data_IF_157874227800
#
_entry.id   IF_157874227800
#
_cell.length_a   1.000
_cell.length_b   1.000
_cell.length_c   1.000
_cell.angle_alpha   90.00
_cell.angle_beta   90.00
_cell.angle_gamma   90.00
#
_symmetry.space_group_name_H-M   'P 1'
#
loop_
_entity.id
_entity.type
_entity.pdbx_description
1 polymer ?
#
# COMPACT_ATOMS: atom_id res chain seq x y z
N UNK A 1 -46.52 11.40 10.34
CA UNK A 1 -45.89 10.43 11.02
C UNK A 1 -44.55 10.49 10.01
N UNK A 2 -43.53 10.51 10.59
CA UNK A 2 -42.22 11.09 10.19
C UNK A 2 -41.43 9.84 9.77
N UNK A 3 -41.19 9.83 8.36
CA UNK A 3 -40.75 8.81 8.03
C UNK A 3 -39.00 8.58 8.91
N UNK A 4 -38.34 7.57 9.48
CA UNK A 4 -37.40 7.14 9.93
C UNK A 4 -36.42 7.58 8.67
N UNK A 5 -35.55 8.64 9.06
CA UNK A 5 -34.51 8.52 7.71
C UNK A 5 -33.53 7.17 8.81
N UNK A 6 -33.12 6.65 7.37
CA UNK A 6 -32.26 5.49 7.25
C UNK A 6 -30.60 5.95 7.28
N UNK A 7 -30.62 6.72 8.26
CA UNK A 7 -28.93 7.38 8.49
C UNK A 7 -28.36 5.83 8.82
N UNK A 8 -27.74 5.63 7.18
CA UNK A 8 -26.74 4.86 7.42
C UNK A 8 -25.41 5.70 8.06
N UNK A 9 -26.12 5.16 9.35
CA UNK A 9 -24.72 5.22 10.07
C UNK A 9 -23.49 5.05 9.90
N UNK A 10 -22.68 5.52 8.58
CA UNK A 10 -21.24 5.24 8.47
C UNK A 10 -20.56 4.97 9.48
N UNK A 11 -20.29 3.88 9.94
CA UNK A 11 -19.61 3.36 11.65
C UNK A 11 -18.50 4.49 11.21
N UNK A 12 -18.71 5.61 12.89
CA UNK A 12 -17.69 6.41 12.30
C UNK A 12 -16.28 5.88 12.76
N UNK A 13 -15.29 5.46 11.85
CA UNK A 13 -13.83 4.66 11.99
C UNK A 13 -13.11 5.29 12.45
N UNK A 14 -12.70 4.94 13.78
CA UNK A 14 -11.58 5.40 14.63
C UNK A 14 -9.83 4.61 14.30
N UNK A 15 -9.23 6.02 14.62
CA UNK A 15 -7.48 5.33 14.76
C UNK A 15 -7.57 4.01 15.10
N UNK A 16 -8.16 4.02 16.17
CA UNK A 16 -8.16 2.75 17.37
C UNK A 16 -8.45 1.57 16.53
N UNK A 17 -9.84 2.02 15.79
CA UNK A 17 -10.23 0.50 14.93
C UNK A 17 -9.43 0.05 13.89
N UNK A 18 -8.64 1.40 13.81
CA UNK A 18 -7.66 1.10 12.26
C UNK A 18 -6.53 0.30 13.23
N UNK A 19 -5.76 0.90 14.28
CA UNK A 19 -4.90 0.01 14.70
C UNK A 19 -4.87 -1.13 15.67
N UNK A 20 -6.32 -1.71 15.73
CA UNK A 20 -6.65 -2.88 16.08
C UNK A 20 -6.63 -3.93 15.26
N UNK A 21 -6.90 -3.22 13.62
CA UNK A 21 -6.83 -4.63 12.82
C UNK A 21 -5.29 -4.77 12.43
N UNK A 22 -4.16 -4.26 13.52
CA UNK A 22 -3.13 -4.87 13.08
C UNK A 22 -2.37 -4.32 11.47
N UNK A 23 -2.52 -2.82 11.28
CA UNK A 23 -2.38 -2.50 9.33
C UNK A 23 -0.21 -3.10 9.50
N UNK A 24 -0.40 -3.51 8.65
CA UNK A 24 1.12 -3.46 7.80
C UNK A 24 2.02 -2.41 8.28
N UNK A 25 3.18 -2.18 8.41
CA UNK A 25 3.88 -1.38 9.20
C UNK A 25 5.14 -1.49 7.36
N UNK A 26 5.17 0.19 6.90
CA UNK A 26 6.43 0.01 6.30
C UNK A 26 7.34 0.91 6.37
N UNK A 27 8.76 0.51 6.13
CA UNK A 27 10.05 1.01 6.80
C UNK A 27 10.64 1.38 5.65
N UNK A 28 10.62 1.39 4.48
CA UNK A 28 10.67 2.09 3.32
C UNK A 28 12.31 1.54 2.73
N UNK A 29 12.42 0.26 3.12
CA UNK A 29 14.03 -0.19 2.96
C UNK A 29 13.80 -1.86 2.28
N UNK A 30 12.63 -1.98 2.44
CA UNK A 30 11.84 -3.88 2.08
C UNK A 30 12.07 -3.66 0.70
N UNK A 31 11.96 -2.44 -0.36
CA UNK A 31 11.67 -3.00 -1.77
C UNK A 31 10.68 -3.10 -2.01
N UNK A 32 10.74 -3.13 -3.27
CA UNK A 32 9.26 -2.53 -4.19
C UNK A 32 8.05 -3.94 -4.11
N UNK A 33 8.12 -5.07 -3.68
CA UNK A 33 7.59 -6.17 -3.47
C UNK A 33 6.82 -5.77 -1.91
N UNK A 34 7.66 -5.37 -0.99
CA UNK A 34 6.81 -4.71 0.35
C UNK A 34 6.15 -3.66 0.21
N UNK A 35 6.46 -2.88 -0.61
CA UNK A 35 5.61 -1.55 -0.61
C UNK A 35 4.28 -2.04 -1.40
N UNK A 36 4.40 -2.84 -2.10
CA UNK A 36 3.02 -3.27 -3.12
C UNK A 36 2.02 -3.92 -1.97
N UNK A 37 2.63 -4.85 -1.23
CA UNK A 37 2.37 -5.75 -0.43
C UNK A 37 1.47 -4.61 0.87
N UNK A 38 2.09 -3.71 1.35
CA UNK A 38 1.77 -2.58 2.28
C UNK A 38 0.71 -1.82 1.81
N UNK A 39 0.36 -1.28 0.45
CA UNK A 39 -0.88 -0.98 -0.20
C UNK A 39 -2.04 -2.02 -0.23
N UNK A 40 -1.59 -3.36 -0.50
CA UNK A 40 -2.93 -4.14 -0.76
C UNK A 40 -3.41 -4.21 0.56
N UNK A 41 -2.34 -4.32 1.88
CA UNK A 41 -3.15 -4.40 3.13
C UNK A 41 -3.76 -3.00 3.34
N UNK A 42 -3.50 -2.10 3.43
CA UNK A 42 -4.47 -0.53 3.41
C UNK A 42 -5.15 -0.33 2.64
N UNK A 43 -5.54 -0.84 1.28
CA UNK A 43 -7.01 -1.03 0.39
C UNK A 43 -7.72 -2.16 1.41
N UNK A 44 -7.27 -2.77 1.23
CA UNK A 44 -8.29 -4.30 2.24
C UNK A 44 -8.58 -3.58 3.21
N UNK A 45 -7.90 -3.46 4.05
CA UNK A 45 -8.02 -2.46 5.44
C UNK A 45 -9.37 -1.12 5.44
N UNK A 46 -9.25 -0.68 4.04
CA UNK A 46 -10.12 0.16 3.73
C UNK A 46 -11.52 0.02 3.19
N UNK A 47 -11.15 -0.86 2.62
CA UNK A 47 -12.80 -1.73 1.91
C UNK A 47 -13.68 -1.90 2.85
N UNK A 48 -13.06 -3.43 3.89
CA UNK A 48 -13.83 -3.79 4.80
C UNK A 48 -14.79 -3.48 5.50
N UNK A 49 -13.73 -1.94 6.33
CA UNK A 49 -14.33 -0.96 7.25
C UNK A 49 -15.04 0.36 6.47
N UNK A 50 -15.08 0.54 5.24
CA UNK A 50 -15.47 1.91 4.55
C UNK A 50 -15.16 3.08 5.08
N UNK A 51 -13.52 3.32 5.22
CA UNK A 51 -13.38 4.46 5.80
C UNK A 51 -13.22 5.39 4.76
N UNK A 52 -13.74 6.92 5.08
CA UNK A 52 -13.94 7.47 4.34
C UNK A 52 -12.68 8.51 3.57
N UNK A 53 -12.55 8.86 2.43
CA UNK A 53 -11.01 9.18 1.70
C UNK A 53 -10.56 9.87 2.46
N UNK A 54 -10.93 10.90 3.09
CA UNK A 54 -10.09 12.11 4.17
C UNK A 54 -9.08 11.39 4.98
N UNK A 55 -9.64 10.33 5.63
CA UNK A 55 -8.76 9.44 6.83
C UNK A 55 -8.00 8.86 6.47
N UNK A 56 -8.26 8.37 5.20
CA UNK A 56 -7.03 7.02 4.63
C UNK A 56 -5.32 7.32 4.43
N UNK A 57 -5.06 9.12 4.33
CA UNK A 57 -3.72 9.61 4.20
C UNK A 57 -3.59 9.15 5.62
N UNK A 58 -4.27 9.65 6.67
CA UNK A 58 -3.82 9.92 7.87
C UNK A 58 -3.26 9.34 8.90
N UNK A 59 -4.43 7.77 8.31
CA UNK A 59 -4.26 6.63 9.06
C UNK A 59 -3.08 5.70 8.68
N UNK A 60 -2.83 5.53 7.32
CA UNK A 60 -1.40 5.11 6.03
C UNK A 60 -0.17 5.87 6.85
N UNK A 61 -0.30 6.56 6.99
CA UNK A 61 1.17 7.60 7.09
C UNK A 61 1.50 7.28 8.58
N UNK A 62 0.73 7.03 9.76
CA UNK A 62 0.80 6.72 11.17
C UNK A 62 1.31 4.84 10.65
N UNK A 63 1.60 4.84 9.47
CA UNK A 63 1.90 3.17 9.63
C UNK A 63 3.60 3.22 9.53
N UNK A 64 3.81 4.41 8.49
CA UNK A 64 5.01 4.74 8.56
C UNK A 64 6.42 4.42 9.76
N UNK A 65 7.53 3.77 9.28
CA UNK A 65 8.56 3.89 9.77
C UNK A 65 9.75 3.92 9.34
N UNK A 66 10.91 4.53 10.25
CA UNK A 66 12.14 4.66 9.55
C UNK A 66 12.26 5.18 8.55
N UNK A 67 12.97 4.95 7.23
CA UNK A 67 13.06 5.91 5.97
C UNK A 67 11.73 6.26 5.73
N UNK A 68 10.81 5.46 5.37
CA UNK A 68 9.30 5.76 4.69
C UNK A 68 8.69 7.29 5.55
N UNK A 69 8.91 7.44 7.48
CA UNK A 69 8.54 7.94 8.09
C UNK A 69 9.37 9.40 7.55
N UNK A 70 10.38 9.35 7.66
CA UNK A 70 11.71 10.14 7.66
C UNK A 70 10.94 11.30 5.90
N UNK A 71 11.10 10.31 4.98
CA UNK A 71 9.96 11.36 4.04
C UNK A 71 9.23 11.21 4.03
N UNK A 72 7.99 11.09 4.15
CA UNK A 72 6.58 11.47 4.46
C UNK A 72 6.81 12.66 5.08
N UNK A 73 7.82 12.79 6.48
CA UNK A 73 7.70 13.99 7.46
C UNK A 73 8.47 15.32 6.62
N UNK A 74 9.19 14.57 5.57
CA UNK A 74 10.08 15.82 4.41
C UNK A 74 8.58 16.24 3.45
N UNK A 75 7.86 15.57 3.52
CA UNK A 75 6.49 16.08 2.33
C UNK A 75 6.04 16.74 2.87
N UNK A 76 5.71 16.50 4.57
CA UNK A 76 4.90 17.62 5.18
C UNK A 76 5.58 18.87 5.60
N UNK A 77 6.89 19.02 5.64
CA UNK A 77 7.56 20.06 5.70
C UNK A 77 7.71 20.82 4.50
N UNK A 78 7.81 20.32 3.28
CA UNK A 78 7.70 21.05 1.77
C UNK A 78 6.60 21.09 1.68
N UNK A 79 5.22 21.00 1.89
CA UNK A 79 3.80 20.90 1.13
C UNK A 79 3.10 21.67 2.30
N UNK A 80 3.25 21.38 3.43
CA UNK A 80 2.44 21.90 4.40
C UNK A 80 1.01 20.75 5.53
N UNK A 81 1.56 20.50 6.34
CA UNK A 81 0.26 19.38 6.84
C UNK A 81 -0.89 19.32 6.53
N UNK A 82 -1.59 20.44 6.15
CA UNK A 82 -2.97 20.29 5.47
C UNK A 82 -2.98 19.77 4.38
N UNK A 83 -2.21 20.25 3.26
CA UNK A 83 -1.85 19.98 2.04
C UNK A 83 -1.42 18.33 1.74
N UNK A 84 -0.25 17.83 2.22
CA UNK A 84 -0.14 16.74 2.21
C UNK A 84 -1.07 15.77 3.04
N UNK A 85 -1.90 16.08 3.75
CA UNK A 85 -2.83 15.10 4.71
C UNK A 85 -3.90 15.07 3.57
N UNK A 86 -4.56 16.24 2.47
CA UNK A 86 -5.61 16.40 1.79
C UNK A 86 -5.38 15.67 0.89
N UNK A 87 -4.31 15.25 0.01
CA UNK A 87 -3.87 14.47 -0.76
C UNK A 87 -4.72 13.33 -1.36
N UNK A 88 -5.24 12.90 -2.62
CA UNK A 88 -6.11 11.53 -2.25
C UNK A 88 -4.94 10.52 -2.08
N UNK A 89 -5.35 9.25 -1.67
CA UNK A 89 -4.89 7.62 -1.40
C UNK A 89 -3.76 7.50 -2.94
N UNK A 90 -4.59 7.74 -3.49
CA UNK A 90 -4.28 7.62 -5.25
C UNK A 90 -2.81 8.15 -5.58
N UNK A 91 -2.98 9.40 -4.91
CA UNK A 91 -1.61 10.13 -4.96
C UNK A 91 -0.59 9.52 -4.27
N UNK A 92 -0.85 10.06 -3.02
CA UNK A 92 0.03 9.27 -2.07
C UNK A 92 0.96 7.83 -2.58
N UNK A 93 -0.02 7.04 -3.50
CA UNK A 93 0.51 5.81 -3.53
C UNK A 93 1.37 6.03 -4.92
N UNK A 94 1.33 6.72 -5.42
CA UNK A 94 2.13 7.27 -6.42
C UNK A 94 3.71 8.00 -6.24
N UNK A 95 3.30 8.82 -5.10
CA UNK A 95 4.42 9.64 -4.94
C UNK A 95 5.82 8.56 -4.25
N UNK A 96 5.00 7.39 -3.12
CA UNK A 96 5.83 6.58 -2.73
C UNK A 96 6.16 5.42 -3.47
N UNK A 97 5.49 4.85 -4.87
CA UNK A 97 5.84 4.63 -5.76
C UNK A 97 7.39 4.75 -6.34
N UNK A 98 7.31 6.43 -6.77
CA UNK A 98 8.20 6.84 -7.44
C UNK A 98 9.45 7.04 -6.31
N UNK A 99 9.51 6.89 -4.60
CA UNK A 99 10.19 6.99 -3.97
C UNK A 99 10.71 6.20 -3.85
N UNK A 100 10.28 4.71 -3.68
CA UNK A 100 10.54 3.28 -3.56
C UNK A 100 10.74 2.71 -3.84
N UNK A 101 10.02 2.53 -5.45
CA UNK A 101 9.66 1.57 -6.55
C UNK A 101 11.43 2.08 -7.36
N UNK A 102 12.69 2.13 -7.24
CA UNK A 102 13.57 2.75 -8.76
C UNK A 102 13.55 1.95 -9.72
N UNK A 103 13.24 2.32 -10.93
CA UNK A 103 13.43 1.91 -12.23
C UNK A 103 14.01 0.84 -12.85
N UNK A 104 15.45 0.62 -11.65
CA UNK A 104 16.63 -0.28 -11.44
C UNK A 104 16.00 -1.63 -10.91
N UNK A 105 15.33 -1.25 -9.75
CA UNK A 105 14.66 -2.47 -9.08
C UNK A 105 13.41 -3.03 -10.27
N UNK A 106 12.58 -2.77 -10.50
CA UNK A 106 11.83 -2.67 -11.12
C UNK A 106 11.95 -3.83 -12.35
N UNK A 107 13.23 -3.22 -13.66
CA UNK A 107 13.76 -3.85 -13.97
C UNK A 107 14.47 -5.26 -13.93
N UNK A 108 15.33 -5.39 -12.65
CA UNK A 108 15.69 -6.84 -12.34
C UNK A 108 14.60 -7.35 -11.89
N UNK A 109 12.92 -6.65 -11.54
CA UNK A 109 12.38 -8.31 -10.86
C UNK A 109 11.13 -8.33 -12.44
N UNK A 110 11.35 -7.67 -13.20
CA UNK A 110 10.72 -8.02 -14.82
C UNK A 110 11.86 -9.24 -15.72
N UNK A 111 13.26 -8.83 -14.75
CA UNK A 111 14.16 -10.49 -15.31
C UNK A 111 14.06 -11.17 -15.45
N UNK A 112 13.71 -11.21 -13.20
CA UNK A 112 13.99 -12.15 -12.80
C UNK A 112 12.49 -12.76 -12.83
N UNK A 113 11.40 -12.56 -12.91
CA UNK A 113 9.78 -12.94 -13.89
C UNK A 113 10.23 -13.57 -14.91
N UNK A 114 10.94 -13.01 -16.05
CA UNK A 114 11.46 -13.65 -17.42
C UNK A 114 12.30 -14.86 -17.17
N UNK A 115 12.78 -15.20 -16.10
CA UNK A 115 13.71 -16.22 -16.23
C UNK A 115 13.46 -16.94 -14.68
N UNK A 116 12.11 -16.77 -14.57
CA UNK A 116 11.88 -17.85 -13.27
C UNK A 116 12.11 -18.90 -13.56
N UNK A 117 12.28 -20.16 -12.79
CA UNK A 117 12.41 -21.27 -13.07
C UNK A 117 12.03 -21.97 -11.98
N UNK A 118 11.09 -23.35 -12.25
CA UNK A 118 11.05 -24.28 -11.47
C UNK A 118 12.37 -25.23 -11.09
N UNK A 119 13.05 -25.19 -9.61
CA UNK A 119 14.24 -25.37 -9.67
C UNK A 119 13.85 -26.59 -8.49
N UNK A 120 14.80 -28.03 -7.93
CA UNK A 120 14.54 -28.51 -7.26
C UNK A 120 13.16 -29.36 -7.07
N UNK A 121 12.52 -28.98 -7.70
CA UNK A 121 11.25 -29.66 -7.08
C UNK A 121 10.51 -28.57 -5.86
N UNK A 122 10.65 -27.84 -5.86
CA UNK A 122 10.18 -27.25 -4.95
C UNK A 122 9.10 -25.91 -5.56
N UNK A 123 8.14 -26.58 -5.60
CA UNK A 123 6.79 -26.09 -6.50
C UNK A 123 6.29 -24.81 -5.87
N UNK A 124 6.49 -24.83 -4.25
CA UNK A 124 5.94 -23.74 -3.35
C UNK A 124 6.69 -22.51 -3.30
N UNK A 125 7.88 -22.86 -3.22
CA UNK A 125 8.65 -21.42 -3.37
C UNK A 125 8.76 -20.88 -5.02
N UNK A 126 8.24 -21.38 -6.15
CA UNK A 126 8.27 -20.97 -7.90
C UNK A 126 7.39 -20.04 -7.42
N UNK A 127 5.97 -21.26 -6.34
CA UNK A 127 4.44 -20.31 -6.85
C UNK A 127 4.30 -19.36 -5.84
N UNK A 128 5.06 -18.61 -4.84
CA UNK A 128 5.55 -17.68 -4.36
C UNK A 128 5.84 -17.15 -4.47
N UNK A 129 7.09 -17.03 -5.22
CA UNK A 129 7.90 -16.02 -5.80
C UNK A 129 7.45 -15.70 -7.21
N UNK A 130 6.83 -16.17 -7.73
CA UNK A 130 6.15 -15.82 -9.24
C UNK A 130 4.99 -15.20 -8.42
N UNK A 131 3.86 -14.96 -7.90
CA UNK A 131 2.43 -14.83 -7.42
C UNK A 131 3.38 -12.74 -6.82
N UNK A 132 4.38 -13.16 -5.91
CA UNK A 132 4.93 -12.02 -5.58
C UNK A 132 5.46 -10.54 -7.22
N UNK A 133 6.03 -11.58 -7.91
CA UNK A 133 6.37 -10.88 -8.97
C UNK A 133 5.02 -10.63 -9.93
N UNK A 134 4.29 -11.29 -10.07
CA UNK A 134 3.02 -10.98 -10.86
C UNK A 134 2.07 -10.15 -10.34
N UNK A 135 2.34 -9.12 -9.08
CA UNK A 135 2.06 -8.48 -8.34
C UNK A 135 2.22 -7.23 -8.70
N UNK A 136 3.54 -7.60 -9.29
CA UNK A 136 4.67 -6.10 -9.79
C UNK A 136 4.62 -5.74 -10.93
N UNK A 137 4.29 -6.30 -11.79
CA UNK A 137 4.73 -6.48 -13.60
C UNK A 137 3.57 -7.26 -14.03
N UNK A 138 2.20 -6.04 -13.98
CA UNK A 138 0.67 -7.24 -14.54
C UNK A 138 0.73 -6.86 -16.04
N UNK A 139 1.53 -6.39 -17.14
CA UNK A 139 1.47 -6.40 -18.17
C UNK A 139 2.72 -7.65 -18.91
N UNK A 140 3.03 -8.57 -18.12
CA UNK A 140 4.31 -9.34 -18.34
C UNK A 140 4.00 -10.69 -18.24
N UNK A 141 3.08 -10.82 -17.23
CA UNK A 141 1.90 -12.00 -17.50
C UNK A 141 1.74 -13.17 -18.60
N UNK A 142 2.37 -14.14 -18.78
CA UNK A 142 1.51 -14.73 -20.04
C UNK A 142 0.16 -15.23 -19.91
N UNK A 143 -0.73 -14.90 -20.74
CA UNK A 143 -2.01 -15.79 -20.83
C UNK A 143 -1.59 -17.69 -20.74
#
# INVERSE_FOLDING_TARGET
>A
MRDPVNVHMARECSFASFMKCGPMQFYGNEGAVRLVCWFENMENTFEINEYAAVRKVKFTTATLHGRALTWWNSQVATLGREVANARSWAEVKQMMTDEFCPNKEVQRLEDELRHLKLRDMNIAAYIERFNELALLCPDDVPN
#
